data_IF_960863692655
#
_entry.id   IF_960863692655
#
_cell.length_a   1.000
_cell.length_b   1.000
_cell.length_c   1.000
_cell.angle_alpha   90.00
_cell.angle_beta   90.00
_cell.angle_gamma   90.00
#
_symmetry.space_group_name_H-M   'P 1'
#
loop_
_entity.id
_entity.type
_entity.pdbx_description
1 polymer ?
#
# COMPACT_ATOMS: atom_id res chain seq x y z
N UNK A 1 9.69 -2.01 13.18
CA UNK A 1 8.50 -0.46 13.80
C UNK A 1 7.27 -0.02 13.02
N UNK A 2 7.63 -0.87 11.96
CA UNK A 2 6.36 -0.51 10.73
C UNK A 2 4.79 -1.28 10.89
N UNK A 3 3.96 -0.85 11.32
CA UNK A 3 2.47 -1.79 10.38
C UNK A 3 1.93 -1.44 9.04
N UNK A 4 1.54 -2.81 8.71
CA UNK A 4 0.75 -2.96 7.33
C UNK A 4 -0.15 -2.00 7.40
N UNK A 5 -0.12 -1.38 6.37
CA UNK A 5 -1.54 -0.90 5.77
C UNK A 5 -2.54 -1.66 4.99
N UNK A 6 -3.05 -2.84 6.05
CA UNK A 6 -3.94 -3.88 5.50
C UNK A 6 -5.09 -4.12 6.83
N UNK A 7 -6.39 -3.83 6.35
CA UNK A 7 -7.57 -3.62 7.32
C UNK A 7 -8.34 -4.96 7.13
N UNK A 8 -8.64 -5.68 7.77
CA UNK A 8 -9.68 -7.14 7.26
C UNK A 8 -11.25 -6.81 8.14
N UNK A 9 -11.84 -7.30 7.82
CA UNK A 9 -13.25 -7.04 8.24
C UNK A 9 -13.86 -9.25 8.83
N UNK A 10 -13.39 -9.58 9.88
CA UNK A 10 -13.79 -10.86 10.30
C UNK A 10 -15.11 -11.42 9.99
N UNK A 11 -15.85 -12.52 9.98
CA UNK A 11 -17.13 -12.94 9.74
C UNK A 11 -17.86 -12.70 10.84
N UNK A 12 -17.32 -12.35 12.57
CA UNK A 12 -18.22 -12.35 14.37
C UNK A 12 -18.00 -10.54 13.95
N UNK A 13 -17.68 -10.00 12.85
CA UNK A 13 -18.03 -8.43 13.12
C UNK A 13 -16.42 -7.70 13.71
N UNK A 14 -15.09 -8.25 13.97
CA UNK A 14 -14.51 -7.51 14.36
C UNK A 14 -13.22 -6.78 13.48
N UNK A 15 -13.17 -5.70 13.55
CA UNK A 15 -11.90 -5.10 12.49
C UNK A 15 -10.41 -5.25 13.09
N UNK A 16 -9.58 -5.91 12.07
CA UNK A 16 -8.28 -6.28 12.69
C UNK A 16 -7.77 -5.11 11.33
N UNK A 17 -6.41 -4.61 12.40
CA UNK A 17 -5.30 -3.84 11.35
C UNK A 17 -3.96 -4.19 11.52
N UNK A 18 -3.45 -4.04 10.53
CA UNK A 18 -2.39 -4.36 10.37
C UNK A 18 -1.44 -6.03 10.12
N UNK A 19 -0.73 -6.55 10.85
CA UNK A 19 -0.31 -7.85 11.22
C UNK A 19 -1.32 -8.87 11.29
N UNK A 20 -2.17 -8.85 12.32
CA UNK A 20 -3.50 -9.36 12.72
C UNK A 20 -4.25 -9.25 11.35
N UNK A 21 -4.78 -8.52 10.59
CA UNK A 21 -5.27 -8.71 9.23
C UNK A 21 -4.24 -9.04 7.72
N UNK A 22 -3.14 -9.08 8.09
CA UNK A 22 -2.44 -9.77 7.22
C UNK A 22 -2.50 -11.32 7.18
N UNK A 23 -2.22 -11.33 8.32
CA UNK A 23 -1.90 -13.09 8.56
C UNK A 23 -3.61 -13.93 8.08
N UNK A 24 -4.63 -13.27 8.18
CA UNK A 24 -5.53 -13.84 7.54
C UNK A 24 -6.36 -13.71 6.48
N UNK A 25 -5.33 -12.92 5.86
CA UNK A 25 -5.92 -12.37 4.15
C UNK A 25 -5.92 -13.54 3.29
N UNK A 26 -5.10 -14.53 3.81
CA UNK A 26 -5.37 -15.63 2.92
C UNK A 26 -7.15 -16.82 3.15
N UNK A 27 -7.20 -16.45 3.82
CA UNK A 27 -8.74 -17.25 4.47
C UNK A 27 -9.92 -16.24 4.16
N UNK A 28 -9.50 -15.06 3.99
CA UNK A 28 -10.69 -13.78 3.81
C UNK A 28 -10.21 -12.67 3.02
N UNK A 29 -9.88 -13.04 1.70
CA UNK A 29 -9.66 -12.28 0.42
C UNK A 29 -10.35 -11.20 0.69
N UNK A 30 -11.49 -11.68 0.33
CA UNK A 30 -12.42 -10.38 -0.32
C UNK A 30 -12.83 -9.77 0.99
N UNK A 31 -12.90 -9.67 2.07
CA UNK A 31 -12.79 -8.50 3.33
C UNK A 31 -11.87 -8.22 3.72
N UNK A 32 -10.33 -8.52 3.31
CA UNK A 32 -9.24 -7.79 3.59
C UNK A 32 -8.84 -6.97 2.57
N UNK A 33 -9.14 -5.66 3.16
CA UNK A 33 -8.45 -4.67 2.15
C UNK A 33 -7.11 -3.85 2.54
N UNK A 34 -6.03 -3.81 1.15
CA UNK A 34 -5.22 -3.54 1.05
C UNK A 34 -4.67 -2.46 -0.33
N UNK A 35 -3.70 -1.97 -0.20
CA UNK A 35 -2.96 -0.49 -0.93
C UNK A 35 -4.56 0.49 -1.18
N UNK A 36 -5.36 0.97 -0.41
CA UNK A 36 -6.52 1.31 -0.24
C UNK A 36 -6.12 2.98 -0.68
N UNK A 37 -4.41 3.35 -0.01
CA UNK A 37 -3.99 4.43 -0.99
C UNK A 37 -3.92 4.61 -2.01
N UNK A 38 -4.05 3.56 -3.18
CA UNK A 38 -4.18 3.59 -5.11
C UNK A 38 -5.45 4.20 -5.05
N UNK A 39 -6.57 3.93 -4.26
CA UNK A 39 -7.66 4.13 -4.53
C UNK A 39 -8.51 5.50 -4.07
N UNK A 40 -7.96 5.82 -2.68
CA UNK A 40 -8.02 7.09 -2.10
C UNK A 40 -8.27 8.63 -3.17
N UNK A 41 -9.35 9.67 -3.43
CA UNK A 41 -9.77 10.62 -3.94
C UNK A 41 -9.21 10.37 -5.51
N UNK A 42 -10.06 8.82 -5.94
CA UNK A 42 -9.64 8.51 -7.42
C UNK A 42 -11.28 8.34 -7.61
N UNK A 43 -11.84 8.53 -9.32
CA UNK A 43 -13.01 8.71 -9.66
C UNK A 43 -13.07 6.74 -10.03
N UNK A 44 -14.34 6.37 -10.07
CA UNK A 44 -14.58 4.81 -10.39
C UNK A 44 -14.19 4.65 -11.61
N UNK A 45 -14.36 5.69 -12.96
CA UNK A 45 -14.05 5.20 -14.11
C UNK A 45 -12.52 5.44 -14.47
N UNK A 46 -11.68 5.70 -13.21
CA UNK A 46 -10.40 6.26 -13.79
C UNK A 46 -9.38 5.06 -14.14
N UNK A 47 -8.49 5.02 -15.39
CA UNK A 47 -7.63 3.87 -16.33
C UNK A 47 -7.55 2.56 -14.63
N UNK A 48 -6.70 3.80 -14.17
CA UNK A 48 -6.11 2.93 -12.88
C UNK A 48 -7.10 2.49 -12.06
N UNK A 49 -7.83 2.75 -11.72
CA UNK A 49 -9.13 2.07 -11.15
C UNK A 49 -9.69 0.84 -11.58
N UNK A 50 -10.07 0.90 -12.92
CA UNK A 50 -10.72 -0.30 -14.15
C UNK A 50 -9.64 -1.60 -14.06
N UNK A 51 -8.24 -0.95 -14.06
CA UNK A 51 -7.18 -2.09 -14.02
C UNK A 51 -7.54 -2.74 -12.76
N UNK A 52 -7.45 -1.94 -11.78
CA UNK A 52 -7.54 -2.51 -10.34
C UNK A 52 -8.86 -3.34 -9.71
N UNK A 53 -9.60 -3.06 -10.73
CA UNK A 53 -10.64 -3.84 -10.40
C UNK A 53 -10.95 -5.25 -10.60
N UNK A 54 -10.11 -5.65 -11.96
CA UNK A 54 -9.54 -6.80 -12.06
C UNK A 54 -8.59 -7.77 -11.48
N UNK A 55 -7.83 -6.95 -10.50
CA UNK A 55 -6.42 -7.48 -10.02
C UNK A 55 -6.69 -7.84 -8.55
N UNK A 56 -7.43 -6.77 -8.10
CA UNK A 56 -7.74 -7.13 -6.13
C UNK A 56 -8.72 -7.85 -5.91
N UNK A 57 -8.50 -9.04 -4.90
CA UNK A 57 -9.14 -9.82 -4.53
C UNK A 57 -10.94 -9.30 -3.65
N UNK A 58 -11.05 -7.90 -3.45
CA UNK A 58 -11.89 -7.46 -2.77
C UNK A 58 -13.00 -6.44 -3.87
N UNK A 59 -14.12 -6.03 -3.52
CA UNK A 59 -15.10 -5.54 -4.39
C UNK A 59 -14.88 -4.06 -4.42
N UNK A 60 -14.50 -3.39 -5.77
CA UNK A 60 -13.86 -2.05 -5.71
C UNK A 60 -15.43 -1.48 -6.08
N UNK A 61 -16.22 -0.35 -6.31
CA UNK A 61 -17.97 -0.18 -6.66
C UNK A 61 -17.23 1.40 -6.64
N UNK A 62 -18.35 1.99 -7.97
CA UNK A 62 -19.25 3.25 -7.86
C UNK A 62 -19.75 4.02 -7.09
N UNK A 63 -19.08 4.83 -6.31
CA UNK A 63 -20.48 5.64 -5.28
C UNK A 63 -21.53 6.27 -6.14
N UNK A 64 -22.25 6.81 -5.96
CA UNK A 64 -23.56 8.30 -6.20
C UNK A 64 -22.85 9.17 -6.89
N UNK A 65 -21.79 9.80 -6.13
CA UNK A 65 -21.37 10.61 -7.22
C UNK A 65 -20.05 10.66 -7.76
N UNK A 66 -19.60 9.10 -8.35
CA UNK A 66 -18.73 8.82 -9.23
C UNK A 66 -17.71 8.14 -8.76
N UNK A 67 -17.34 8.13 -7.18
CA UNK A 67 -16.03 8.35 -6.81
C UNK A 67 -15.96 6.96 -6.31
N UNK A 68 -14.75 6.38 -6.31
CA UNK A 68 -14.30 4.57 -6.30
C UNK A 68 -14.30 4.89 -4.95
N UNK A 69 -15.07 3.70 -4.44
CA UNK A 69 -15.30 3.15 -3.18
C UNK A 69 -15.13 1.59 -3.15
N UNK A 70 -15.97 1.09 -1.77
CA UNK A 70 -15.35 -0.99 -1.64
C UNK A 70 -16.33 -1.05 -1.24
N UNK A 71 -16.85 -2.21 -1.19
CA UNK A 71 -18.03 -2.95 -0.72
C UNK A 71 -17.64 -3.98 -0.46
N UNK A 72 -17.64 -4.16 1.46
CA UNK A 72 -17.71 -5.27 2.25
C UNK A 72 -18.47 -5.45 3.00
N UNK A 73 -18.94 -7.10 2.57
CA UNK A 73 -19.99 -7.51 3.14
C UNK A 73 -21.48 -6.93 2.80
N UNK A 74 -21.57 -5.97 1.80
CA UNK A 74 -22.80 -5.87 1.38
C UNK A 74 -22.97 -3.87 1.91
N UNK A 75 -21.84 -3.52 2.73
CA UNK A 75 -21.85 -2.31 3.27
C UNK A 75 -20.70 -1.86 2.14
N UNK A 76 -21.10 -0.42 1.56
CA UNK A 76 -20.20 0.52 1.15
C UNK A 76 -19.74 1.48 1.43
N UNK A 77 -18.35 1.37 1.57
CA UNK A 77 -17.07 2.29 2.37
C UNK A 77 -16.01 3.61 1.23
N UNK A 78 -15.79 4.20 1.60
CA UNK A 78 -15.72 5.19 1.09
C UNK A 78 -13.68 4.76 1.55
N UNK A 79 -13.06 5.28 0.96
CA UNK A 79 -11.55 5.26 0.97
C UNK A 79 -11.24 5.40 2.47
N UNK A 80 -11.19 7.05 2.32
CA UNK A 80 -10.70 7.41 3.72
C UNK A 80 -11.46 6.61 4.96
N UNK A 81 -12.37 6.21 5.35
CA UNK A 81 -12.88 5.31 6.42
C UNK A 81 -12.51 4.30 6.31
N UNK A 82 -11.42 3.92 5.38
CA UNK A 82 -10.83 2.36 5.35
C UNK A 82 -9.06 3.02 5.89
N UNK A 83 -8.55 3.76 5.51
CA UNK A 83 -7.93 4.38 5.71
C UNK A 83 -7.15 4.90 7.27
N UNK A 84 -8.63 5.44 7.78
CA UNK A 84 -8.58 5.93 9.29
C UNK A 84 -8.33 4.93 9.92
N UNK A 85 -9.23 3.41 9.49
CA UNK A 85 -8.49 2.93 10.98
C UNK A 85 -7.36 2.01 10.86
N UNK A 86 -6.57 2.30 9.30
CA UNK A 86 -4.73 2.10 10.11
C UNK A 86 -4.11 3.76 10.75
N UNK A 87 -4.96 4.77 10.59
CA UNK A 87 -4.43 6.09 11.17
C UNK A 87 -5.01 5.78 12.78
N UNK A 88 -6.45 5.48 13.20
CA UNK A 88 -6.59 5.18 14.60
C UNK A 88 -5.96 3.87 14.97
N UNK A 89 -4.86 3.17 14.14
CA UNK A 89 -4.56 2.48 15.04
C UNK A 89 -2.99 3.03 15.42
N UNK A 90 -2.87 3.68 14.58
CA UNK A 90 -1.13 4.71 14.91
C UNK A 90 -1.52 5.44 16.14
N UNK A 91 -2.35 6.29 16.41
CA UNK A 91 -3.17 7.20 17.30
C UNK A 91 -2.83 6.43 18.25
N UNK A 92 -3.59 4.78 18.52
CA UNK A 92 -3.24 4.40 19.95
C UNK A 92 -2.16 3.82 20.41
N UNK A 93 -1.32 3.53 18.84
CA UNK A 93 0.16 2.91 19.38
C UNK A 93 0.78 4.97 20.02
N UNK A 94 1.10 5.56 19.08
CA UNK A 94 1.31 6.52 20.27
C UNK A 94 0.98 6.70 21.44
N UNK A 95 -0.63 6.76 21.57
CA UNK A 95 -0.96 7.21 22.92
C UNK A 95 -0.77 5.72 24.18
N UNK A 96 -0.42 4.76 23.36
CA UNK A 96 0.19 3.92 24.70
C UNK A 96 1.22 3.88 24.87
N UNK A 97 2.72 4.83 23.68
CA UNK A 97 3.70 5.00 24.65
C UNK A 97 3.75 6.25 25.09
N UNK A 98 2.66 7.46 24.79
CA UNK A 98 2.54 8.76 25.94
C UNK A 98 2.13 8.40 26.98
N UNK A 99 0.95 7.87 27.27
CA UNK A 99 -0.02 7.52 28.77
C UNK A 99 -1.24 8.36 28.46
N UNK A 100 -1.07 9.12 27.55
CA UNK A 100 -1.99 10.33 27.26
C UNK A 100 -2.88 10.21 25.71
N UNK A 101 -3.93 10.83 25.68
CA UNK A 101 -4.75 10.99 24.39
C UNK A 101 -3.90 11.69 23.58
N UNK A 102 -3.60 11.32 22.22
CA UNK A 102 -3.58 12.07 21.27
C UNK A 102 -4.37 12.68 20.10
N UNK A 103 -4.36 13.78 19.64
CA UNK A 103 -5.68 14.84 19.25
C UNK A 103 -5.51 15.10 18.09
N UNK A 104 -3.66 15.28 17.60
CA UNK A 104 -3.61 16.01 16.42
C UNK A 104 -2.64 15.44 16.01
N UNK A 105 -2.18 15.61 14.46
CA UNK A 105 -1.14 14.87 13.86
C UNK A 105 -0.97 15.56 12.56
N UNK A 106 0.48 15.82 11.94
CA UNK A 106 0.99 15.94 10.72
C UNK A 106 0.85 14.41 9.96
N UNK A 107 0.14 14.34 8.86
CA UNK A 107 0.07 12.89 7.94
C UNK A 107 0.91 13.73 6.18
N UNK A 108 1.47 12.07 6.07
CA UNK A 108 2.55 12.69 4.86
C UNK A 108 1.14 12.05 3.66
N UNK A 109 1.83 13.07 2.37
CA UNK A 109 1.18 12.17 1.02
C UNK A 109 1.89 12.14 -0.02
N UNK A 110 2.13 11.31 -0.96
CA UNK A 110 2.96 11.59 -2.02
C UNK A 110 3.05 12.84 -2.42
N UNK A 111 4.18 13.52 -3.02
CA UNK A 111 4.53 14.57 -3.47
C UNK A 111 3.43 14.68 -4.67
N UNK A 112 2.89 13.95 -5.68
CA UNK A 112 2.44 14.20 -6.79
C UNK A 112 0.71 14.37 -6.48
N UNK A 113 0.30 13.58 -5.28
CA UNK A 113 -0.80 13.52 -4.82
C UNK A 113 -1.70 14.92 -5.13
N UNK A 114 -3.14 14.81 -5.85
CA UNK A 114 -3.90 16.25 -6.38
C UNK A 114 -4.44 16.06 -5.20
N UNK A 115 -5.27 17.42 -5.29
CA UNK A 115 -6.34 18.27 -4.69
C UNK A 115 -7.27 17.43 -3.71
N UNK A 116 -7.97 16.12 -4.37
CA UNK A 116 -8.94 15.60 -4.17
C UNK A 116 -8.30 14.10 -3.40
N UNK A 117 -7.09 14.09 -3.53
CA UNK A 117 -6.47 12.65 -2.80
C UNK A 117 -6.12 13.26 -1.55
N UNK A 118 -5.30 14.53 -1.29
CA UNK A 118 -5.08 14.85 -0.10
C UNK A 118 -6.15 15.39 0.82
N UNK A 119 -7.25 15.75 0.09
CA UNK A 119 -8.34 16.14 0.59
C UNK A 119 -8.59 15.26 1.33
N UNK A 120 -8.72 13.90 0.84
CA UNK A 120 -8.96 12.57 1.19
C UNK A 120 -8.75 11.94 2.44
N UNK A 121 -7.40 12.54 2.24
CA UNK A 121 -6.16 11.80 3.27
C UNK A 121 -6.53 12.23 4.33
N UNK A 122 -6.64 13.83 4.43
CA UNK A 122 -7.09 14.61 5.56
C UNK A 122 -8.44 14.59 6.01
N UNK A 123 -9.32 14.08 5.50
CA UNK A 123 -10.81 13.43 5.86
C UNK A 123 -10.39 11.89 6.77
N UNK A 124 -9.70 11.18 6.00
CA UNK A 124 -9.71 10.13 6.45
C UNK A 124 -8.69 10.52 8.32
N UNK A 125 -7.69 11.47 8.56
CA UNK A 125 -7.10 11.65 9.39
C UNK A 125 -8.82 12.43 10.36
N UNK A 126 -8.89 13.09 9.93
CA UNK A 126 -10.19 13.77 10.48
C UNK A 126 -11.25 12.14 11.28
N UNK A 127 -11.38 11.30 10.48
CA UNK A 127 -12.57 10.27 10.72
C UNK A 127 -11.65 9.64 11.66
N UNK A 128 -10.72 9.43 11.82
CA UNK A 128 -9.85 8.71 12.79
C UNK A 128 -9.87 9.73 14.46
N UNK A 129 -10.20 10.76 14.24
CA UNK A 129 -10.45 11.72 15.68
C UNK A 129 -9.23 12.39 15.17
N UNK A 130 -8.49 12.79 14.37
CA UNK A 130 -7.06 13.62 14.57
C UNK A 130 -7.04 15.07 13.68
N UNK A 131 -6.86 16.03 14.74
CA UNK A 131 -7.09 16.88 13.62
C UNK A 131 -5.47 17.42 13.28
N UNK A 132 -5.72 17.58 11.74
CA UNK A 132 -4.54 17.31 10.48
C UNK A 132 -4.07 18.72 10.50
N UNK A 133 -3.12 18.79 11.38
CA UNK A 133 -2.17 19.96 11.39
C UNK A 133 -1.81 20.35 10.04
N UNK A 134 -0.92 19.82 9.43
CA UNK A 134 -0.30 19.55 8.55
C UNK A 134 -0.34 18.02 7.82
N UNK A 135 -0.63 18.64 6.33
CA UNK A 135 -0.71 17.64 5.00
C UNK A 135 0.58 17.91 4.61
N UNK A 136 1.92 17.12 4.97
CA UNK A 136 3.60 16.86 3.87
C UNK A 136 3.50 16.00 3.46
N UNK A 137 4.40 16.46 2.40
CA UNK A 137 5.06 15.48 0.89
C UNK A 137 5.68 14.75 1.33
N UNK A 138 6.06 13.21 0.74
CA UNK A 138 6.94 12.35 1.78
C UNK A 138 8.04 12.60 1.71
N UNK A 139 8.64 13.03 0.18
CA UNK A 139 10.07 13.26 0.27
C UNK A 139 10.62 14.81 1.12
N UNK A 140 9.62 15.77 0.86
CA UNK A 140 10.09 16.41 1.84
C UNK A 140 9.96 16.08 3.36
N UNK A 141 9.24 15.38 3.84
CA UNK A 141 9.38 14.64 5.31
C UNK A 141 11.17 13.77 5.34
N UNK A 142 11.04 13.12 4.27
CA UNK A 142 12.29 12.54 4.30
C UNK A 142 13.80 13.20 4.09
N UNK A 143 13.42 14.39 3.06
CA UNK A 143 14.42 15.46 3.61
C UNK A 143 15.08 16.23 4.83
N UNK A 144 13.62 16.94 5.34
CA UNK A 144 13.64 17.00 6.74
C UNK A 144 14.13 16.06 7.93
N UNK A 145 14.01 14.87 7.64
CA UNK A 145 14.66 13.84 8.36
C UNK A 145 16.22 13.59 8.40
N UNK A 146 16.49 13.12 6.78
CA UNK A 146 18.11 13.71 6.44
C UNK A 146 18.73 15.08 7.03
N UNK A 147 18.16 16.19 6.73
CA UNK A 147 18.62 17.49 7.39
C UNK A 147 18.96 17.83 8.93
N UNK A 148 18.09 16.88 9.43
CA UNK A 148 18.16 17.30 11.22
C UNK A 148 20.17 16.57 11.37
N UNK A 149 20.03 15.12 10.95
CA UNK A 149 21.26 14.82 11.73
C UNK A 149 22.28 15.33 10.82
N UNK A 150 22.36 15.83 9.48
CA UNK A 150 23.79 15.68 9.08
C UNK A 150 23.95 17.56 9.07
N UNK A 151 25.24 17.52 9.61
CA UNK A 151 25.59 18.78 9.87
C UNK A 151 25.86 19.93 8.97
N UNK A 152 25.86 19.29 7.46
CA UNK A 152 26.35 20.43 6.61
C UNK A 152 25.16 20.84 5.97
N UNK A 153 24.87 22.25 6.11
CA UNK A 153 24.14 23.02 5.48
C UNK A 153 24.48 23.36 3.94
N UNK A 154 23.52 23.47 3.03
CA UNK A 154 24.02 24.30 1.84
C UNK A 154 24.52 22.82 0.94
N UNK A 155 23.18 22.38 0.58
CA UNK A 155 23.64 21.33 -0.38
C UNK A 155 21.95 20.98 -1.31
N UNK A 156 21.88 20.58 -2.46
CA UNK A 156 21.04 19.96 -3.16
C UNK A 156 21.12 18.76 -3.45
N UNK A 157 19.66 18.04 -3.01
CA UNK A 157 19.61 16.87 -2.60
C UNK A 157 18.72 16.53 -3.80
N UNK A 158 18.79 15.07 -4.31
CA UNK A 158 16.98 14.03 -4.72
C UNK A 158 16.98 13.15 -4.14
N UNK A 159 15.93 13.08 -3.89
CA UNK A 159 14.98 12.10 -3.13
C UNK A 159 14.05 11.19 -3.50
N UNK A 160 14.55 9.92 -4.34
CA UNK A 160 14.10 9.33 -4.77
C UNK A 160 12.65 8.38 -3.90
N UNK A 161 12.20 8.15 -3.89
CA UNK A 161 10.98 7.05 -2.97
C UNK A 161 10.16 6.35 -3.87
N UNK A 162 10.43 4.96 -4.45
CA UNK A 162 9.71 4.18 -4.28
C UNK A 162 8.98 2.77 -3.33
N UNK A 163 7.84 3.19 -3.21
CA UNK A 163 6.93 2.83 -2.30
C UNK A 163 6.18 1.39 -2.71
N UNK A 164 5.12 0.89 -2.19
CA UNK A 164 4.18 -0.34 -2.33
C UNK A 164 3.82 0.16 -3.37
N UNK A 165 2.86 1.68 -3.88
CA UNK A 165 1.90 1.72 -5.05
C UNK A 165 2.35 3.12 -5.44
N UNK A 166 3.24 3.89 -5.25
CA UNK A 166 3.64 5.03 -5.67
C UNK A 166 4.99 5.34 -5.97
N UNK A 167 5.75 5.83 -6.78
CA UNK A 167 6.78 6.61 -7.22
C UNK A 167 6.67 8.17 -6.70
N UNK A 168 8.23 8.79 -6.31
CA UNK A 168 7.91 10.14 -6.21
C UNK A 168 9.66 10.77 -6.31
N UNK A 169 10.12 11.71 -6.95
CA UNK A 169 11.19 12.11 -7.05
C UNK A 169 11.38 14.02 -7.01
N UNK A 170 11.83 14.38 -6.23
CA UNK A 170 11.58 15.57 -5.54
C UNK A 170 13.44 16.03 -5.63
N UNK A 171 13.87 16.89 -6.31
CA UNK A 171 14.93 17.77 -5.80
C UNK A 171 14.67 18.61 -4.81
N UNK A 172 15.51 19.44 -3.91
CA UNK A 172 15.31 19.87 -3.20
C UNK A 172 16.64 20.42 -2.32
N UNK A 173 16.85 21.86 -2.15
CA UNK A 173 17.72 22.87 -1.81
C UNK A 173 17.43 22.87 -0.17
N UNK A 174 18.59 22.39 0.68
CA UNK A 174 18.89 22.39 2.07
C UNK A 174 19.85 23.39 2.30
N UNK A 175 19.20 24.75 2.46
CA UNK A 175 19.96 25.65 3.21
C UNK A 175 19.99 25.96 4.23
N UNK A 176 21.23 27.02 4.51
CA UNK A 176 21.02 27.47 6.35
C UNK A 176 21.34 28.77 6.33
N UNK A 177 20.58 29.66 6.64
CA UNK A 177 20.59 31.27 6.16
C UNK A 177 20.17 31.37 7.93
N UNK A 178 21.00 32.50 8.96
CA UNK A 178 21.00 32.77 10.09
C UNK A 178 21.08 31.64 11.26
N UNK A 179 21.45 30.10 10.91
CA UNK A 179 21.43 29.64 11.76
C UNK A 179 19.96 28.45 11.95
N UNK A 180 19.15 29.17 10.44
CA UNK A 180 17.98 28.31 10.52
C UNK A 180 17.78 27.31 9.13
N UNK A 181 17.30 26.36 9.53
CA UNK A 181 17.27 25.36 7.74
C UNK A 181 16.42 25.66 7.14
N UNK A 182 16.70 26.06 5.97
CA UNK A 182 15.27 25.98 4.92
C UNK A 182 15.26 24.65 4.34
N UNK A 183 14.16 24.42 3.48
CA UNK A 183 14.14 23.75 2.45
C UNK A 183 13.40 23.79 1.35
N UNK A 184 13.92 23.78 0.11
CA UNK A 184 13.44 24.80 -1.06
C UNK A 184 13.49 23.34 -1.47
N UNK A 185 11.51 23.07 -2.12
CA UNK A 185 11.58 21.76 -3.10
C UNK A 185 11.53 22.38 -4.88
N UNK A 186 12.83 22.32 -5.22
CA UNK A 186 12.80 23.05 -6.67
C UNK A 186 11.92 22.69 -7.86
N UNK A 187 11.93 21.06 -7.43
CA UNK A 187 11.09 20.31 -8.70
C UNK A 187 11.00 18.88 -8.31
N UNK A 188 9.44 18.74 -8.36
CA UNK A 188 9.06 16.96 -7.84
C UNK A 188 8.38 16.45 -9.21
N UNK A 189 8.01 15.29 -9.51
CA UNK A 189 7.28 14.50 -10.42
C UNK A 189 7.31 13.09 -9.95
N UNK A 190 6.39 12.35 -10.00
CA UNK A 190 6.39 11.00 -10.07
C UNK A 190 5.39 10.53 -10.61
N UNK A 191 5.00 9.07 -10.22
CA UNK A 191 3.49 8.12 -10.44
C UNK A 191 2.60 7.87 -9.54
N UNK A 192 1.55 8.53 -9.59
CA UNK A 192 1.01 7.54 -8.12
C UNK A 192 0.36 6.54 -8.20
N UNK A 193 0.79 6.21 -9.01
CA UNK A 193 0.06 4.46 -9.44
C UNK A 193 1.16 3.41 -9.64
N UNK A 194 2.64 3.92 -9.69
CA UNK A 194 3.58 2.95 -9.85
C UNK A 194 4.04 2.62 -7.99
N UNK A 195 4.50 1.14 -8.12
CA UNK A 195 4.88 0.88 -6.83
C UNK A 195 5.22 -0.42 -6.86
N UNK A 196 5.85 -1.35 -5.79
CA UNK A 196 6.11 -2.68 -5.45
C UNK A 196 5.17 -3.11 -5.78
N UNK A 197 3.85 -3.14 -5.44
CA UNK A 197 2.48 -4.07 -6.10
C UNK A 197 2.42 -4.12 -7.69
N UNK A 198 3.31 -3.35 -8.48
CA UNK A 198 3.14 -3.36 -9.73
C UNK A 198 4.25 -4.38 -10.06
N UNK A 199 5.40 -4.84 -9.43
CA UNK A 199 6.73 -5.88 -9.55
C UNK A 199 5.64 -7.11 -9.17
N UNK A 200 5.23 -7.08 -7.74
CA UNK A 200 4.31 -8.43 -7.32
C UNK A 200 3.85 -8.44 -8.27
N UNK A 201 2.61 -8.37 -9.48
CA UNK A 201 1.77 -8.18 -10.27
C UNK A 201 2.51 -9.20 -11.87
N UNK A 202 3.84 -8.44 -12.17
CA UNK A 202 4.74 -9.14 -13.01
C UNK A 202 5.54 -10.52 -12.82
N UNK A 203 5.46 -10.50 -11.31
CA UNK A 203 6.17 -11.71 -10.99
C UNK A 203 4.54 -12.73 -10.57
N UNK A 204 3.68 -12.15 -10.38
CA UNK A 204 2.70 -13.31 -10.27
C UNK A 204 2.65 -14.08 -11.49
N UNK A 205 2.02 -12.95 -12.41
CA UNK A 205 1.81 -13.17 -13.91
C UNK A 205 2.82 -14.28 -15.04
N UNK A 206 3.98 -14.18 -14.28
CA UNK A 206 4.74 -14.86 -14.56
C UNK A 206 4.45 -16.59 -14.04
N UNK A 207 4.81 -16.26 -12.47
CA UNK A 207 4.43 -17.69 -12.53
C UNK A 207 3.14 -18.58 -12.21
N UNK A 208 2.08 -17.56 -12.71
CA UNK A 208 0.88 -17.96 -13.40
C UNK A 208 1.02 -18.90 -14.22
N UNK A 209 1.94 -18.06 -15.94
CA UNK A 209 1.99 -18.21 -17.38
C UNK A 209 2.87 -19.74 -16.93
N UNK A 210 4.08 -19.54 -16.17
CA UNK A 210 4.82 -21.27 -16.06
C UNK A 210 3.72 -22.22 -15.80
N UNK A 211 3.19 -22.02 -14.61
CA UNK A 211 2.03 -22.93 -14.09
C UNK A 211 1.22 -23.71 -14.58
N UNK A 212 0.82 -22.54 -15.59
CA UNK A 212 -0.20 -23.02 -16.41
C UNK A 212 0.42 -24.13 -17.93
N UNK A 213 1.62 -23.55 -18.46
CA UNK A 213 2.27 -24.05 -19.25
C UNK A 213 2.66 -25.49 -18.88
N UNK A 214 3.08 -25.63 -17.45
CA UNK A 214 3.72 -26.95 -16.62
C UNK A 214 2.78 -28.06 -16.40
N UNK A 215 1.46 -27.28 -15.86
CA UNK A 215 0.33 -28.12 -15.47
C UNK A 215 -1.14 -27.97 -15.96
N UNK A 216 -0.99 -27.42 -17.38
CA UNK A 216 -2.55 -27.03 -17.80
C UNK A 216 -3.92 -26.38 -17.01
N UNK A 217 -3.05 -25.82 -16.32
CA UNK A 217 -4.50 -24.82 -15.01
C UNK A 217 -3.87 -23.45 -14.93
N UNK A 218 -4.46 -22.70 -15.02
CA UNK A 218 -4.94 -21.17 -15.11
C UNK A 218 -4.99 -20.78 -13.84
N UNK A 219 -4.44 -20.59 -12.18
CA UNK A 219 -4.65 -19.76 -10.79
C UNK A 219 -5.45 -18.92 -10.94
N UNK A 220 -5.49 -17.87 -12.05
CA UNK A 220 -6.38 -16.62 -12.46
C UNK A 220 -8.24 -17.14 -11.54
N UNK A 221 -8.33 -18.16 -11.92
CA UNK A 221 -9.61 -18.91 -11.47
C UNK A 221 -9.75 -19.41 -10.48
N UNK A 222 -8.81 -19.14 -9.27
CA UNK A 222 -8.82 -19.86 -7.94
C UNK A 222 -8.66 -18.52 -6.89
N UNK A 223 -9.50 -17.62 -6.12
CA UNK A 223 -8.79 -16.60 -5.23
C UNK A 223 -8.19 -16.89 -4.26
N UNK A 224 -8.15 -18.47 -3.66
CA UNK A 224 -7.30 -18.76 -2.28
C UNK A 224 -5.35 -18.87 -3.07
N UNK A 225 -5.42 -19.85 -4.30
CA UNK A 225 -4.27 -20.13 -4.98
C UNK A 225 -3.59 -18.31 -4.92
N UNK A 226 -4.35 -17.58 -5.71
CA UNK A 226 -4.07 -16.30 -6.07
C UNK A 226 -3.63 -15.56 -4.91
N UNK A 227 -4.08 -15.99 -3.50
CA UNK A 227 -3.94 -14.66 -2.30
C UNK A 227 -2.53 -15.56 -2.10
N UNK A 228 -2.32 -16.44 -1.65
CA UNK A 228 -1.07 -17.47 -1.65
C UNK A 228 0.09 -17.15 -2.61
N UNK A 229 -0.16 -17.18 -3.79
CA UNK A 229 0.74 -16.83 -4.37
C UNK A 229 1.06 -15.17 -5.17
N UNK A 230 0.40 -14.03 -4.09
CA UNK A 230 0.96 -13.09 -4.25
C UNK A 230 1.85 -12.86 -2.90
N UNK A 231 1.47 -13.28 -1.76
CA UNK A 231 2.35 -13.85 -0.54
C UNK A 231 3.75 -14.44 -1.03
N UNK A 232 3.60 -15.28 -1.62
CA UNK A 232 5.01 -16.06 -2.07
C UNK A 232 6.05 -14.96 -3.23
N UNK A 233 5.39 -14.38 -3.88
CA UNK A 233 5.28 -13.32 -5.00
C UNK A 233 6.08 -12.38 -4.40
N UNK A 234 5.73 -11.65 -2.99
CA UNK A 234 6.04 -10.60 -2.50
C UNK A 234 7.44 -10.80 -1.77
N UNK A 235 7.44 -12.31 -1.36
CA UNK A 235 8.60 -12.85 -0.57
C UNK A 235 10.37 -12.67 -1.27
N UNK A 236 9.65 -13.32 -2.96
CA UNK A 236 10.32 -14.00 -3.86
C UNK A 236 11.13 -12.82 -4.21
N UNK A 237 10.22 -11.54 -4.75
CA UNK A 237 10.50 -10.72 -5.20
C UNK A 237 11.96 -9.75 -3.89
N UNK A 238 11.35 -10.03 -2.78
CA UNK A 238 12.04 -9.46 -1.66
C UNK A 238 13.45 -9.88 -1.68
N UNK A 239 13.89 -11.39 -1.37
CA UNK A 239 14.51 -12.49 -1.35
C UNK A 239 15.54 -12.36 -2.40
N UNK A 240 14.93 -11.73 -3.41
CA UNK A 240 16.18 -11.37 -4.91
C UNK A 240 16.59 -10.24 -4.59
N UNK A 241 16.48 -9.34 -4.08
CA UNK A 241 16.93 -7.86 -3.28
C UNK A 241 18.52 -8.61 -3.40
N UNK A 242 18.86 -9.57 -2.57
CA UNK A 242 19.98 -9.80 -1.48
C UNK A 242 20.75 -11.02 -2.41
N UNK A 243 19.59 -12.17 -2.57
CA UNK A 243 20.06 -13.29 -3.60
C UNK A 243 20.09 -13.29 -4.89
N UNK A 244 20.75 -13.74 -6.01
CA UNK A 244 20.33 -13.85 -7.45
C UNK A 244 19.79 -15.27 -7.43
N UNK A 245 19.04 -16.12 -7.11
CA UNK A 245 17.76 -16.49 -7.09
C UNK A 245 17.17 -17.63 -5.96
N UNK A 246 15.77 -17.56 -6.04
CA UNK A 246 15.09 -18.36 -5.08
C UNK A 246 14.19 -19.11 -5.65
N UNK A 247 13.41 -20.29 -4.47
CA UNK A 247 12.28 -21.11 -5.24
C UNK A 247 10.78 -20.47 -4.66
N UNK A 248 10.56 -20.52 -5.10
CA UNK A 248 8.85 -20.65 -5.07
C UNK A 248 8.19 -21.88 -4.97
N UNK A 249 8.10 -22.02 -3.76
CA UNK A 249 7.64 -23.36 -3.46
C UNK A 249 6.02 -23.53 -2.49
N UNK A 250 4.90 -23.86 -3.19
CA UNK A 250 3.46 -24.08 -2.94
C UNK A 250 3.05 -25.53 -3.07
N UNK A 251 3.17 -25.95 -1.68
CA UNK A 251 2.29 -27.24 -1.99
C UNK A 251 0.91 -26.95 -1.57
N UNK A 252 0.31 -27.83 -2.77
CA UNK A 252 -1.13 -27.87 -2.39
C UNK A 252 -1.48 -26.31 -2.68
N UNK A 253 -1.24 -26.08 -4.08
CA UNK A 253 -1.63 -24.55 -4.32
C UNK A 253 -3.03 -25.17 -5.12
N UNK A 254 -3.64 -25.81 -5.67
CA UNK A 254 -4.81 -26.68 -6.37
C UNK A 254 -4.68 -27.76 -6.35
N UNK A 255 -6.13 -28.62 -7.21
CA UNK A 255 -6.29 -29.77 -7.32
C UNK A 255 -7.13 -29.47 -8.37
N UNK A 256 -6.61 -31.15 -9.40
CA UNK A 256 -7.60 -31.42 -10.48
C UNK A 256 -7.99 -32.71 -10.49
N UNK A 257 -8.68 -33.55 -11.57
CA UNK A 257 -8.90 -35.03 -11.82
C UNK A 257 -7.82 -35.66 -11.03
N UNK A 258 -6.82 -35.42 -11.15
CA UNK A 258 -5.65 -36.22 -10.53
C UNK A 258 -5.48 -36.29 -9.60
N UNK A 259 -5.79 -35.00 -8.79
CA UNK A 259 -5.15 -34.88 -7.95
C UNK A 259 -4.96 -33.50 -7.02
N UNK A 260 -4.05 -33.62 -5.59
CA UNK A 260 -3.54 -32.49 -5.48
C UNK A 260 -2.16 -31.71 -6.12
N UNK A 261 -1.94 -30.03 -6.36
CA UNK A 261 -1.14 -29.97 -7.69
C UNK A 261 -0.43 -28.59 -6.63
N UNK A 262 1.08 -28.92 -7.27
CA UNK A 262 1.97 -28.13 -6.06
C UNK A 262 2.97 -27.21 -7.60
N UNK A 263 3.11 -25.64 -6.67
CA UNK A 263 4.03 -24.79 -7.83
C UNK A 263 5.43 -25.21 -6.85
N UNK A 264 6.31 -25.33 -7.70
CA UNK A 264 7.76 -25.13 -7.47
C UNK A 264 8.13 -24.70 -8.79
N UNK A 265 8.65 -23.96 -8.46
CA UNK A 265 9.27 -22.58 -9.79
C UNK A 265 10.31 -21.96 -8.95
N UNK A 266 11.29 -21.85 -9.80
CA UNK A 266 13.09 -21.30 -9.09
C UNK A 266 12.75 -20.21 -9.73
N UNK A 267 13.01 -18.50 -9.29
CA UNK A 267 13.34 -17.69 -10.08
C UNK A 267 14.96 -16.85 -9.78
N UNK A 268 15.19 -16.07 -11.18
CA UNK A 268 16.30 -15.66 -10.95
C UNK A 268 16.26 -14.15 -11.38
#
# INVERSE_FOLDING_TARGET
RTTPSIIAYTQDGEILVGQPAKRQAVTNPQNTLFAIKRLIGRRFQDEEVQRDIKIMPYKITGADNGDAWLEVKGQRMAPPQISAEVLKKMKKTAEDYLGEPVTEAVITVPAYFNDAQRQATKDAGRIAGLEVKRIINEPTAAALAYGLDKGQGNRTIAVYDLGGGTFDISIIEIDEVDGEKTFEVLATNGDTHLGGEDFDSRLINYLVAEFKKDQGIDLHNDPLAMQRLKEAAEKAKIELSSAQQTDVNLPYITADATGPKHLNIKVT
#
